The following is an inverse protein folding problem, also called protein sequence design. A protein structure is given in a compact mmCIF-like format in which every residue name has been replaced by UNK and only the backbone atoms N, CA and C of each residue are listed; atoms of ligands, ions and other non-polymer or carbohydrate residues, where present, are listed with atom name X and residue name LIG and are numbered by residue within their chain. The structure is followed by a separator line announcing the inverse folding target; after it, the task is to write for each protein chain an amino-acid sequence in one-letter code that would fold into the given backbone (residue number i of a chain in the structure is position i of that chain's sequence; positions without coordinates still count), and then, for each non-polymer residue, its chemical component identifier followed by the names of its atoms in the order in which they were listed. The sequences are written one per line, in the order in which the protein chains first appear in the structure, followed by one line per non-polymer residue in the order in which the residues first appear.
data_IF_835949454226
#
_entry.id   IF_835949454226
#
_cell.length_a   1.000
_cell.length_b   1.000
_cell.length_c   1.000
_cell.angle_alpha   90.00
_cell.angle_beta   90.00
_cell.angle_gamma   90.00
#
_symmetry.space_group_name_H-M   'P 1'
#
loop_
_entity.id
_entity.type
_entity.pdbx_description
1 polymer ?
#
# COMPACT_ATOMS: atom_id res chain seq x y z
N UNK A 1 -1.51 -2.41 2.03
CA UNK A 1 -0.61 -1.76 0.76
C UNK A 1 0.11 -2.44 0.51
N UNK A 2 0.78 -2.97 -0.31
CA UNK A 2 1.80 -3.80 -0.23
C UNK A 2 2.97 -3.29 -1.12
N UNK A 3 4.61 -3.60 -1.01
CA UNK A 3 5.70 -3.22 -1.64
C UNK A 3 6.04 -3.49 -2.74
N UNK A 4 6.32 -2.70 -4.14
CA UNK A 4 6.22 -3.09 -5.07
C UNK A 4 7.63 -3.48 -5.34
N UNK A 5 8.40 -3.63 -3.99
CA UNK A 5 9.79 -4.17 -4.65
C UNK A 5 9.63 -6.32 -3.79
N UNK A 6 8.16 -6.70 -3.73
CA UNK A 6 8.00 -8.03 -3.98
C UNK A 6 9.03 -8.62 -2.64
N UNK A 7 8.63 -7.61 -1.51
CA UNK A 7 9.50 -8.04 -0.01
C UNK A 7 8.46 -9.22 0.53
N UNK A 8 6.50 -9.07 0.25
CA UNK A 8 5.81 -9.65 1.08
C UNK A 8 5.61 -8.55 2.25
N UNK A 9 6.76 -7.63 2.73
CA UNK A 9 6.16 -6.47 3.83
C UNK A 9 4.78 -5.82 3.59
N UNK A 10 3.85 -5.57 4.33
CA UNK A 10 3.08 -4.69 3.87
C UNK A 10 2.14 -4.04 5.01
N UNK A 11 1.41 -2.72 4.68
CA UNK A 11 0.94 -1.48 5.73
C UNK A 11 -0.58 -1.69 6.21
N UNK A 12 -1.08 -2.00 6.69
CA UNK A 12 -2.75 -1.96 6.97
C UNK A 12 -3.15 -0.44 7.04
N UNK A 13 -3.96 0.08 6.55
CA UNK A 13 -4.56 1.30 6.06
C UNK A 13 -5.95 0.99 6.20
N UNK A 14 -6.54 2.10 6.23
CA UNK A 14 -8.12 2.43 6.72
C UNK A 14 -8.51 3.48 5.35
N UNK A 15 -9.65 3.23 4.60
CA UNK A 15 -9.67 4.89 3.74
C UNK A 15 -11.11 4.37 3.50
N UNK A 16 -11.42 5.86 3.28
CA UNK A 16 -13.02 5.99 2.62
C UNK A 16 -13.48 4.83 2.22
N UNK A 17 -14.98 4.49 2.30
CA UNK A 17 -15.47 3.46 0.50
C UNK A 17 -16.35 4.15 -0.21
N UNK A 18 -16.38 5.60 0.17
CA UNK A 18 -17.58 6.41 -0.32
C UNK A 18 -16.51 7.90 -0.68
N UNK A 19 -17.11 8.31 -2.21
CA UNK A 19 -16.94 9.79 -2.67
C UNK A 19 -15.66 9.23 -3.68
N UNK A 20 -15.22 10.76 -4.91
CA UNK A 20 -14.83 10.55 -5.54
C UNK A 20 -13.33 9.89 -5.68
N UNK A 21 -12.87 9.82 -4.81
CA UNK A 21 -11.09 9.52 -4.74
C UNK A 21 -11.31 7.75 -3.68
N UNK A 22 -12.43 7.09 -3.87
CA UNK A 22 -12.99 5.90 -3.54
C UNK A 22 -12.49 4.82 -4.76
N UNK A 23 -12.25 5.34 -5.61
CA UNK A 23 -12.00 4.49 -6.95
C UNK A 23 -10.46 4.25 -7.12
N UNK A 24 -9.51 5.48 -6.85
CA UNK A 24 -8.60 5.20 -6.88
C UNK A 24 -7.42 4.48 -6.25
N UNK A 25 -6.62 3.76 -6.70
CA UNK A 25 -5.74 3.02 -5.41
C UNK A 25 -4.82 3.90 -4.99
N UNK A 26 -4.84 3.61 -3.72
CA UNK A 26 -3.24 4.68 -2.85
C UNK A 26 -2.45 3.99 -2.97
N UNK A 27 -1.05 5.23 -3.69
CA UNK A 27 0.06 5.29 -3.76
C UNK A 27 0.81 6.41 -2.62
N UNK A 28 1.95 5.18 -2.30
CA UNK A 28 2.66 6.05 -0.87
C UNK A 28 3.91 5.60 -1.19
N UNK A 29 4.56 6.50 -0.47
CA UNK A 29 6.16 6.15 -0.60
C UNK A 29 6.12 5.88 1.14
N UNK A 30 6.64 4.10 1.22
CA UNK A 30 6.68 3.98 3.50
C UNK A 30 7.77 3.41 2.74
N UNK A 31 8.75 3.08 4.63
CA UNK A 31 9.57 2.52 4.47
C UNK A 31 9.59 1.07 4.28
N UNK A 32 10.10 0.45 3.79
CA UNK A 32 10.34 -0.99 3.70
C UNK A 32 11.58 -1.70 4.71
N UNK A 33 10.70 -2.39 5.99
CA UNK A 33 12.26 -2.56 6.47
C UNK A 33 12.86 -3.87 6.42
N UNK A 34 12.67 -4.21 5.24
CA UNK A 34 13.22 -5.85 4.39
C UNK A 34 14.45 -5.18 3.89
N UNK A 35 14.36 -3.97 3.12
CA UNK A 35 15.40 -3.84 2.06
C UNK A 35 15.90 -2.21 2.83
N UNK A 36 15.18 -1.52 3.76
CA UNK A 36 15.66 -0.43 4.72
C UNK A 36 15.71 0.83 3.10
N UNK A 37 14.66 0.47 2.65
CA UNK A 37 14.91 2.06 2.15
C UNK A 37 13.30 2.17 1.61
N UNK A 38 13.23 3.36 1.68
CA UNK A 38 11.82 3.80 1.01
C UNK A 38 11.30 3.69 0.04
N UNK A 39 10.07 3.14 -0.83
CA UNK A 39 9.91 1.94 -1.38
C UNK A 39 8.16 2.77 -1.84
N UNK A 40 7.64 2.87 -3.01
CA UNK A 40 6.53 2.90 -3.42
C UNK A 40 5.34 1.71 -3.25
N UNK A 41 4.28 1.64 -2.21
CA UNK A 41 3.59 1.05 -1.54
C UNK A 41 2.22 1.41 -2.60
N UNK A 42 1.85 0.16 -3.32
CA UNK A 42 0.27 0.09 -3.51
C UNK A 42 -0.85 -0.42 -2.36
N UNK A 43 -1.90 -0.03 -2.94
CA UNK A 43 -2.74 -0.10 -2.78
C UNK A 43 -3.80 -1.40 -2.95
N UNK A 44 -3.53 -2.86 -2.54
CA UNK A 44 -4.30 -3.87 -2.45
C UNK A 44 -5.53 -4.10 -1.47
N UNK A 45 -6.15 -4.90 -1.98
CA UNK A 45 -7.40 -5.15 -1.47
C UNK A 45 -6.90 -6.57 -1.11
N UNK A 46 -6.96 -6.91 0.28
CA UNK A 46 -7.01 -8.10 0.66
C UNK A 46 -8.23 -9.26 -0.30
N UNK A 47 -7.34 -10.00 -0.93
CA UNK A 47 -8.99 -11.32 -0.90
C UNK A 47 -8.80 -12.08 -0.18
N UNK A 48 -10.42 -12.34 0.39
CA UNK A 48 -10.49 -12.89 1.46
C UNK A 48 -10.45 -14.84 1.19
#
# INVERSE_FOLDING_TARGET
MVSEEDTGYFYTTTKPTKGTGAADKLRMKKYDPVIMKHCWFKEVRKLK
#
